data_IF_359118607769
#
_entry.id   IF_359118607769
#
_cell.length_a   1.000
_cell.length_b   1.000
_cell.length_c   1.000
_cell.angle_alpha   90.00
_cell.angle_beta   90.00
_cell.angle_gamma   90.00
#
_symmetry.space_group_name_H-M   'P 1'
#
loop_
_entity.id
_entity.type
_entity.pdbx_description
1 polymer ?
#
# COMPACT_ATOMS: atom_id res chain seq x y z
N UNK A 1 7.69 -20.38 9.45
CA UNK A 1 6.97 -19.29 8.52
C UNK A 1 7.97 -19.38 7.10
N UNK A 2 7.19 -19.39 5.92
CA UNK A 2 7.91 -19.33 4.56
C UNK A 2 8.49 -18.39 4.13
N UNK A 3 10.39 -18.14 3.53
CA UNK A 3 11.20 -17.33 3.05
C UNK A 3 9.87 -16.60 2.17
N UNK A 4 8.97 -17.11 1.23
CA UNK A 4 7.73 -16.34 0.63
C UNK A 4 6.78 -15.76 1.54
N UNK A 5 6.74 -15.50 3.04
CA UNK A 5 5.95 -14.97 4.04
C UNK A 5 6.64 -13.53 3.93
N UNK A 6 8.30 -13.56 4.23
CA UNK A 6 8.92 -12.66 4.36
C UNK A 6 8.98 -11.82 3.43
N UNK A 7 9.36 -12.58 2.15
CA UNK A 7 9.24 -11.44 0.81
C UNK A 7 8.02 -10.58 0.28
N UNK A 8 6.96 -11.58 0.65
CA UNK A 8 5.31 -10.71 0.81
C UNK A 8 5.52 -9.72 1.54
N UNK A 9 5.87 -9.89 2.79
CA UNK A 9 5.46 -8.98 3.39
C UNK A 9 6.79 -7.55 2.95
N UNK A 10 7.79 -7.59 3.16
CA UNK A 10 9.07 -6.99 2.66
C UNK A 10 8.54 -6.25 0.94
N UNK A 11 7.76 -7.16 0.28
CA UNK A 11 7.24 -6.32 -1.01
C UNK A 11 6.11 -5.10 -0.57
N UNK A 12 5.15 -5.72 0.33
CA UNK A 12 3.98 -4.60 0.85
C UNK A 12 4.40 -3.97 1.25
N UNK A 13 5.39 -3.68 2.19
CA UNK A 13 6.27 -2.51 2.77
C UNK A 13 6.82 -1.82 1.83
N UNK A 14 7.61 -2.22 0.73
CA UNK A 14 8.06 -1.68 0.13
C UNK A 14 7.33 -0.73 -1.15
N UNK A 15 5.89 -1.47 -1.23
CA UNK A 15 5.14 -0.85 -2.45
C UNK A 15 4.35 0.18 -1.59
N UNK A 16 3.83 0.15 -0.10
CA UNK A 16 3.14 0.65 0.41
C UNK A 16 3.75 1.85 0.93
N UNK A 17 5.40 2.16 1.16
CA UNK A 17 5.91 3.05 1.76
C UNK A 17 6.69 3.86 0.31
N UNK A 18 7.41 3.40 -0.89
CA UNK A 18 7.62 4.05 -1.63
C UNK A 18 6.57 4.55 -2.29
N UNK A 19 5.83 3.39 -2.91
CA UNK A 19 4.58 3.66 -3.89
C UNK A 19 3.82 4.49 -3.25
N UNK A 20 3.42 4.79 -2.07
CA UNK A 20 2.47 5.50 -1.16
C UNK A 20 3.29 7.38 -0.77
N UNK A 21 4.18 7.50 -1.13
CA UNK A 21 5.27 8.63 -1.22
C UNK A 21 5.20 9.63 -2.57
N UNK A 22 4.85 8.37 -3.64
CA UNK A 22 4.99 9.19 -5.04
C UNK A 22 3.86 9.36 -5.61
N UNK A 23 2.89 8.68 -5.01
CA UNK A 23 1.21 8.53 -5.66
C UNK A 23 1.07 9.95 -4.45
N UNK A 24 0.94 9.84 -3.54
CA UNK A 24 1.04 11.40 -2.80
C UNK A 24 1.28 12.62 -3.39
N UNK A 25 2.95 12.29 -3.26
CA UNK A 25 3.39 13.56 -4.20
C UNK A 25 2.57 13.98 -5.38
N UNK A 26 1.97 12.72 -6.89
CA UNK A 26 1.35 13.33 -7.81
C UNK A 26 0.04 13.73 -7.19
N UNK A 27 -0.62 13.05 -6.41
CA UNK A 27 -1.84 13.85 -5.73
C UNK A 27 -1.89 14.78 -5.21
N UNK A 28 -0.82 15.79 -4.77
CA UNK A 28 -0.79 16.93 -4.00
C UNK A 28 -0.69 17.81 -5.69
N UNK A 29 0.78 17.29 -6.49
CA UNK A 29 0.93 17.81 -7.49
C UNK A 29 -0.56 18.12 -8.89
N UNK A 30 -1.46 17.55 -8.20
CA UNK A 30 -2.69 17.34 -8.92
C UNK A 30 -3.92 18.43 -8.56
N UNK A 31 -3.36 18.80 -7.00
CA UNK A 31 -4.20 19.71 -6.67
C UNK A 31 -5.53 18.78 -5.48
N UNK A 32 -5.29 17.42 -5.03
CA UNK A 32 -6.32 17.05 -4.07
C UNK A 32 -5.90 17.33 -2.75
N UNK A 33 -6.92 17.25 -2.41
CA UNK A 33 -7.24 18.03 -0.78
C UNK A 33 -6.60 17.04 0.27
N UNK A 34 -6.01 17.50 1.04
CA UNK A 34 -5.30 16.56 2.16
C UNK A 34 -5.87 15.22 2.49
N UNK A 35 -7.63 15.36 2.72
CA UNK A 35 -8.15 14.38 3.45
C UNK A 35 -8.60 13.73 2.35
N UNK A 36 -8.93 13.94 0.74
CA UNK A 36 -8.99 13.17 -0.07
C UNK A 36 -7.60 12.06 -0.97
N UNK A 37 -6.68 13.11 -0.42
CA UNK A 37 -5.19 12.02 -0.54
C UNK A 37 -4.58 10.84 0.70
N UNK A 38 -5.24 11.31 1.77
CA UNK A 38 -4.84 10.32 2.87
C UNK A 38 -6.18 9.18 2.85
N UNK A 39 -7.53 9.28 2.42
CA UNK A 39 -8.28 8.62 1.63
C UNK A 39 -8.16 7.22 0.79
N UNK A 40 -7.77 7.91 0.01
CA UNK A 40 -7.15 7.28 -1.67
C UNK A 40 -5.55 6.33 -0.82
N UNK A 41 -5.03 7.15 -0.04
CA UNK A 41 -3.99 6.11 0.78
C UNK A 41 -4.38 5.12 1.14
N UNK A 42 -5.46 5.02 2.20
CA UNK A 42 -5.45 4.55 3.04
C UNK A 42 -6.27 3.12 2.28
N UNK A 43 -7.08 3.57 1.34
CA UNK A 43 -7.36 2.61 0.31
C UNK A 43 -6.98 1.61 -0.44
N UNK A 44 -5.39 2.26 -0.95
CA UNK A 44 -4.69 1.72 -1.89
C UNK A 44 -3.85 0.91 -0.81
N UNK A 45 -3.50 1.38 0.05
CA UNK A 45 -2.73 0.32 1.88
C UNK A 45 -3.59 -1.08 2.07
N UNK A 46 -5.06 -0.69 1.75
CA UNK A 46 -5.86 -1.97 2.31
C UNK A 46 -6.08 -2.41 1.29
N UNK A 47 -6.15 -2.28 0.20
CA UNK A 47 -6.11 -3.34 -1.01
C UNK A 47 -4.61 -3.85 -0.99
N UNK A 48 -3.49 -3.53 -0.60
CA UNK A 48 -2.60 -4.09 -0.66
C UNK A 48 -2.40 -5.50 0.82
N UNK A 49 -2.44 -4.69 1.95
CA UNK A 49 -2.85 -5.73 2.70
C UNK A 49 -3.61 -6.40 2.51
N UNK A 50 -4.89 -6.87 2.00
CA UNK A 50 -5.58 -7.45 1.46
C UNK A 50 -4.95 -8.77 0.25
N UNK A 51 -4.39 -8.01 -0.65
CA UNK A 51 -3.75 -9.17 -1.56
C UNK A 51 -2.49 -10.11 -0.50
N UNK A 52 -2.00 -9.41 0.15
CA UNK A 52 -1.15 -9.69 1.30
C UNK A 52 -1.34 -10.81 2.08
N UNK A 53 -2.15 -10.76 2.88
CA UNK A 53 -2.88 -11.47 3.49
C UNK A 53 -3.98 -12.74 2.84
N UNK A 54 -4.57 -12.89 1.66
CA UNK A 54 -4.87 -13.89 0.60
C UNK A 54 -3.70 -14.53 -0.24
N UNK A 55 -3.06 -14.01 -0.47
CA UNK A 55 -1.63 -14.89 -0.60
C UNK A 55 -1.17 -15.49 0.52
N UNK A 56 -1.29 -15.13 1.71
CA UNK A 56 -0.81 -15.94 2.46
C UNK A 56 -2.01 -17.58 3.38
N UNK A 57 -2.74 -17.03 2.72
CA UNK A 57 -3.84 -17.95 3.27
C UNK A 57 -4.86 -17.64 4.48
N UNK A 58 -4.44 -16.14 4.91
CA UNK A 58 -5.19 -16.14 5.81
C UNK A 58 -6.80 -15.42 5.61
N UNK A 59 -6.73 -14.79 4.37
CA UNK A 59 -8.60 -14.96 3.94
C UNK A 59 -8.55 -15.50 2.84
#
# INVERSE_FOLDING_TARGET
MNSDTYSALIFALLVTLIGGAYFNRGLRDAGFSTNARAALLAAGTAVIIGCALRYLGLI
#
